data_IF_449220912167
#
_entry.id   IF_449220912167
#
_cell.length_a   1.000
_cell.length_b   1.000
_cell.length_c   1.000
_cell.angle_alpha   90.00
_cell.angle_beta   90.00
_cell.angle_gamma   90.00
#
_symmetry.space_group_name_H-M   'P 1'
#
loop_
_entity.id
_entity.type
_entity.pdbx_description
1 polymer ?
#
# COMPACT_ATOMS: atom_id res chain seq x y z
N UNK A 1 -2.45 7.42 -1.17
CA UNK A 1 -2.08 8.46 -0.52
C UNK A 1 -1.29 7.87 0.71
N UNK A 2 -0.93 7.51 1.60
CA UNK A 2 -0.06 7.07 2.98
C UNK A 2 1.01 6.61 2.18
N UNK A 3 1.06 5.53 1.33
CA UNK A 3 2.64 5.08 0.34
C UNK A 3 3.21 5.99 0.08
N UNK A 4 2.74 7.08 -0.80
CA UNK A 4 3.84 8.36 -1.36
C UNK A 4 3.91 9.06 -0.15
N UNK A 5 3.51 9.38 1.20
CA UNK A 5 3.52 10.14 2.10
C UNK A 5 5.28 9.09 2.87
N UNK A 6 5.43 7.77 2.94
CA UNK A 6 6.30 7.51 3.75
C UNK A 6 7.47 7.07 2.72
N UNK A 7 7.19 5.88 1.57
CA UNK A 7 8.80 5.78 1.15
C UNK A 7 9.11 6.53 0.57
N UNK A 8 8.91 7.78 -0.45
CA UNK A 8 9.87 8.74 -1.05
C UNK A 8 10.07 9.58 0.01
N UNK A 9 10.30 9.46 1.20
CA UNK A 9 10.78 10.09 2.29
C UNK A 9 11.84 9.46 2.95
N UNK A 10 12.36 7.97 2.76
CA UNK A 10 13.24 7.30 3.20
C UNK A 10 12.59 6.40 4.48
N UNK A 11 11.17 5.94 4.45
CA UNK A 11 10.56 5.43 5.26
C UNK A 11 9.75 4.09 4.53
N UNK A 12 9.83 2.87 5.42
CA UNK A 12 9.40 1.79 4.42
C UNK A 12 7.84 1.68 5.04
N UNK A 13 7.27 1.53 3.80
CA UNK A 13 5.87 1.46 3.61
C UNK A 13 5.81 -0.07 4.11
N UNK A 14 4.59 -0.81 4.85
CA UNK A 14 4.63 -2.13 5.37
C UNK A 14 2.45 -2.33 4.94
N UNK A 15 1.93 -2.50 3.89
CA UNK A 15 0.91 -2.64 3.12
C UNK A 15 0.24 -4.07 3.54
N UNK A 16 -0.50 -3.69 4.42
CA UNK A 16 -1.77 -5.47 4.98
C UNK A 16 -2.66 -4.99 4.30
N UNK A 17 -2.56 -6.72 3.83
CA UNK A 17 -4.21 -6.79 3.02
C UNK A 17 -5.38 -6.28 4.04
N UNK A 18 -6.36 -5.97 3.83
CA UNK A 18 -7.59 -5.92 4.71
C UNK A 18 -8.26 -6.85 4.79
N UNK A 19 -7.98 -7.98 4.51
CA UNK A 19 -8.85 -9.72 4.50
C UNK A 19 -7.86 -10.60 5.71
N UNK A 20 -6.60 -9.80 6.04
CA UNK A 20 -5.79 -10.11 7.21
C UNK A 20 -6.48 -10.49 8.51
N UNK A 21 -6.11 -11.79 9.15
CA UNK A 21 -6.98 -11.26 10.66
C UNK A 21 -6.16 -10.68 11.65
N UNK A 22 -6.49 -10.81 12.46
CA UNK A 22 -6.20 -9.68 13.90
C UNK A 22 -4.78 -10.68 14.02
N UNK A 23 -4.50 -12.13 14.12
CA UNK A 23 -3.04 -12.65 14.45
C UNK A 23 -2.15 -12.59 13.36
N UNK A 24 -2.66 -12.37 12.42
CA UNK A 24 -1.64 -12.05 10.72
C UNK A 24 -1.23 -10.32 11.19
N UNK A 25 -2.24 -9.62 11.51
CA UNK A 25 -1.84 -7.74 11.49
C UNK A 25 -0.97 -7.92 12.95
N UNK A 26 -1.05 -8.78 14.13
CA UNK A 26 -0.08 -8.65 14.90
C UNK A 26 1.03 -9.50 14.89
N UNK A 27 1.27 -10.24 14.10
CA UNK A 27 2.28 -11.06 13.80
C UNK A 27 3.15 -10.04 13.43
N UNK A 28 2.55 -9.65 11.33
CA UNK A 28 2.86 -8.54 10.99
C UNK A 28 3.77 -6.88 11.60
N UNK A 29 3.09 -6.63 12.24
CA UNK A 29 3.52 -5.37 13.43
C UNK A 29 4.53 -5.56 13.96
N UNK A 30 4.21 -6.78 15.28
CA UNK A 30 5.44 -7.34 15.79
C UNK A 30 6.82 -7.69 14.89
N UNK A 31 7.07 -8.42 13.99
CA UNK A 31 7.87 -8.81 13.31
C UNK A 31 8.28 -7.80 12.49
N UNK A 32 7.86 -6.35 11.97
CA UNK A 32 8.38 -5.64 10.88
C UNK A 32 8.51 -4.52 12.38
N UNK A 33 8.66 -4.64 13.52
CA UNK A 33 8.94 -3.40 14.68
C UNK A 33 8.19 -2.33 14.42
N UNK A 34 7.07 -2.17 13.39
CA UNK A 34 6.33 -0.51 13.17
C UNK A 34 5.83 -0.09 14.27
N UNK A 35 6.19 1.53 14.11
CA UNK A 35 5.65 2.57 15.00
C UNK A 35 5.00 3.62 14.51
N UNK A 36 4.11 3.58 13.56
CA UNK A 36 3.02 4.24 13.27
C UNK A 36 2.56 3.36 12.07
N UNK A 37 1.19 3.46 11.97
CA UNK A 37 0.02 2.84 11.43
C UNK A 37 -1.18 3.53 11.09
N UNK A 38 -1.19 3.80 9.66
CA UNK A 38 -2.40 4.28 9.04
C UNK A 38 -3.70 3.08 8.90
N UNK A 39 -4.60 3.24 9.70
CA UNK A 39 -5.84 2.30 9.53
C UNK A 39 -6.87 3.17 9.50
N UNK A 40 -7.57 2.60 8.63
CA UNK A 40 -9.28 3.10 8.49
C UNK A 40 -10.07 2.39 10.07
N UNK A 41 -11.10 3.49 10.34
CA UNK A 41 -12.30 2.53 10.95
C UNK A 41 -12.40 1.51 11.08
N UNK A 42 -13.12 1.23 10.22
CA UNK A 42 -13.49 -0.17 9.72
C UNK A 42 -12.64 -1.67 9.80
N UNK A 43 -11.46 -1.35 9.98
CA UNK A 43 -10.29 -2.41 10.18
C UNK A 43 -9.47 -2.01 11.47
N UNK A 44 -10.14 -0.88 12.29
CA UNK A 44 -9.33 -0.75 13.48
C UNK A 44 -9.59 -1.88 14.95
N UNK A 45 -10.35 -2.84 14.24
CA UNK A 45 -10.71 -4.08 15.46
C UNK A 45 -9.58 -4.99 15.20
N UNK A 46 -9.23 -4.84 13.70
CA UNK A 46 -7.92 -6.11 13.56
C UNK A 46 -6.31 -5.68 14.03
N UNK A 47 -6.30 -4.32 14.85
CA UNK A 47 -5.39 -4.38 15.19
C UNK A 47 -5.31 -4.49 17.26
N UNK A 48 -5.00 -5.55 17.69
CA UNK A 48 -4.89 -5.82 19.28
C UNK A 48 -4.61 -4.35 19.81
N UNK A 49 -5.72 -4.05 21.12
CA UNK A 49 -5.12 -3.51 21.96
C UNK A 49 -3.59 -3.34 22.80
N UNK A 50 -2.68 -4.19 22.44
CA UNK A 50 -1.48 -4.57 22.42
C UNK A 50 -0.50 -3.82 21.60
N UNK A 51 -0.71 -4.39 20.09
CA UNK A 51 0.12 -3.36 19.04
C UNK A 51 -0.47 -1.95 19.16
N UNK A 52 -1.64 -1.50 19.65
CA UNK A 52 -2.09 0.13 19.47
C UNK A 52 -0.77 0.53 20.46
N UNK A 53 -0.91 0.00 21.88
CA UNK A 53 0.06 0.71 22.82
C UNK A 53 1.59 0.76 22.57
N UNK A 54 2.17 -0.31 21.75
CA UNK A 54 3.40 -0.29 21.00
C UNK A 54 3.66 0.95 19.57
N UNK A 55 1.98 1.26 19.26
CA UNK A 55 2.64 2.83 18.23
C UNK A 55 3.05 3.69 19.11
N UNK A 56 3.75 4.35 18.41
CA UNK A 56 3.97 6.10 18.40
C UNK A 56 2.94 6.57 17.82
N UNK A 57 2.31 6.39 16.95
CA UNK A 57 1.67 7.14 16.12
C UNK A 57 0.48 5.91 15.01
N UNK A 58 -0.45 6.58 15.65
CA UNK A 58 -1.84 5.82 14.54
C UNK A 58 -2.55 7.14 14.20
N UNK A 59 -2.74 6.88 12.82
CA UNK A 59 -3.52 7.83 12.04
C UNK A 59 -5.23 7.16 11.08
N UNK A 60 -5.59 7.75 11.39
CA UNK A 60 -7.00 7.41 10.49
C UNK A 60 -6.81 7.39 8.84
N UNK A 61 -6.59 6.17 8.24
CA UNK A 61 -6.43 6.18 6.72
C UNK A 61 -7.63 7.27 5.79
N UNK A 62 -8.91 7.09 6.32
CA UNK A 62 -9.44 7.86 5.82
C UNK A 62 -9.43 9.48 5.65
N UNK A 63 -9.70 10.00 6.95
CA UNK A 63 -9.82 11.34 7.65
C UNK A 63 -8.01 12.35 7.81
N UNK A 64 -7.03 11.42 7.97
CA UNK A 64 -6.01 12.07 8.26
C UNK A 64 -5.50 12.30 9.71
N UNK A 65 -6.66 12.13 10.35
CA UNK A 65 -6.73 12.43 11.84
C UNK A 65 -5.77 11.67 12.26
N UNK A 66 -4.85 12.20 13.38
CA UNK A 66 -4.54 11.32 14.69
C UNK A 66 -5.34 11.06 15.67
N UNK A 67 -4.96 9.53 15.72
CA UNK A 67 -5.91 8.82 16.87
C UNK A 67 -5.45 8.86 18.51
N UNK A 68 -3.86 8.30 17.73
CA UNK A 68 -3.45 8.37 18.81
C UNK A 68 -1.80 9.30 18.47
N UNK A 69 -0.81 10.03 19.33
CA UNK A 69 0.58 10.37 19.36
C UNK A 69 1.39 9.90 20.88
N UNK A 70 2.76 9.45 20.84
CA UNK A 70 3.07 9.63 22.01
C UNK A 70 3.75 10.68 21.68
N UNK A 71 4.10 11.56 22.16
CA UNK A 71 4.59 12.87 22.06
C UNK A 71 6.08 13.35 22.59
N UNK A 72 6.25 12.24 23.32
CA UNK A 72 7.43 12.20 24.04
C UNK A 72 8.66 11.29 22.88
N UNK A 73 7.94 10.46 22.33
CA UNK A 73 8.72 9.66 21.40
C UNK A 73 8.79 10.30 19.61
N UNK A 74 7.57 10.58 19.68
CA UNK A 74 7.13 11.43 18.08
C UNK A 74 7.84 12.93 18.00
N UNK A 75 9.35 12.83 17.30
CA UNK A 75 9.61 14.11 16.91
C UNK A 75 9.50 14.46 15.70
N UNK A 76 9.15 15.41 15.28
CA UNK A 76 9.41 15.81 13.59
C UNK A 76 10.39 16.88 13.68
N UNK A 77 11.08 16.70 12.87
CA UNK A 77 12.39 17.40 12.80
C UNK A 77 12.46 17.86 11.26
N UNK A 78 11.15 17.79 10.94
CA UNK A 78 11.31 18.45 9.70
C UNK A 78 12.32 18.09 8.63
N UNK A 79 13.13 16.90 9.03
CA UNK A 79 14.18 16.40 7.80
C UNK A 79 13.38 15.15 7.49
N UNK A 80 13.49 15.65 5.99
CA UNK A 80 13.11 14.38 4.94
C UNK A 80 14.53 13.95 4.42
N UNK A 81 14.80 12.98 4.32
CA UNK A 81 15.69 11.95 4.10
C UNK A 81 15.55 11.85 2.18
N UNK A 82 16.21 11.83 1.59
CA UNK A 82 15.87 11.75 -0.37
C UNK A 82 16.68 10.12 -0.10
N UNK A 83 15.80 9.04 -0.46
CA UNK A 83 16.30 7.84 -0.52
C UNK A 83 16.93 7.61 -1.58
N UNK A 84 18.38 6.66 -1.30
CA UNK A 84 18.67 6.21 -2.62
C UNK A 84 17.88 4.64 -3.41
N UNK A 85 18.39 4.76 -4.57
CA UNK A 85 17.67 3.88 -5.33
C UNK A 85 18.32 2.38 -4.95
N UNK A 86 18.98 2.06 -3.96
CA UNK A 86 18.79 0.68 -3.15
C UNK A 86 18.54 0.45 -1.82
N UNK A 87 17.52 1.65 -1.35
CA UNK A 87 17.53 1.51 -0.01
C UNK A 87 15.53 1.06 -0.02
N UNK A 88 15.45 0.57 0.78
CA UNK A 88 13.80 -0.50 0.88
C UNK A 88 12.72 0.49 0.93
N UNK A 89 12.38 0.41 0.09
CA UNK A 89 10.99 1.02 -0.24
C UNK A 89 10.06 0.90 0.61
N UNK A 90 9.43 -1.18 0.79
CA UNK A 90 8.28 -1.76 0.94
C UNK A 90 8.62 -2.98 1.30
N UNK A 91 8.31 -3.13 2.18
CA UNK A 91 7.84 -4.96 2.64
C UNK A 91 6.48 -5.41 3.03
N UNK A 92 6.52 -6.02 1.95
CA UNK A 92 5.30 -7.26 1.72
C UNK A 92 5.04 -8.17 2.33
N UNK A 93 4.52 -8.68 2.95
CA UNK A 93 4.12 -9.65 3.89
C UNK A 93 3.37 -11.06 2.65
N UNK A 94 3.50 -12.30 2.57
CA UNK A 94 3.14 -12.78 2.00
C UNK A 94 2.53 -14.33 2.51
N UNK A 95 1.61 -14.88 2.99
CA UNK A 95 1.32 -15.92 3.67
C UNK A 95 2.01 -17.34 3.28
N UNK A 96 3.13 -17.61 4.23
CA UNK A 96 3.93 -18.87 3.48
C UNK A 96 3.98 -19.96 3.62
N UNK A 97 4.47 -21.38 2.66
CA UNK A 97 3.20 -22.05 2.83
C UNK A 97 4.19 -22.94 4.23
N UNK A 98 4.68 -22.05 5.19
CA UNK A 98 4.98 -23.07 6.21
C UNK A 98 4.41 -22.34 7.65
N UNK A 99 3.16 -21.48 7.79
CA UNK A 99 2.25 -20.68 8.36
C UNK A 99 2.77 -19.64 9.08
N UNK A 100 4.08 -19.14 9.22
CA UNK A 100 4.79 -17.84 9.11
C UNK A 100 4.59 -16.61 8.27
N UNK A 101 4.15 -15.52 8.12
CA UNK A 101 4.16 -14.42 7.65
C UNK A 101 6.03 -14.22 6.92
N UNK A 102 6.04 -14.42 5.86
CA UNK A 102 7.18 -13.97 4.94
C UNK A 102 7.13 -12.46 4.62
N UNK A 103 8.29 -11.63 5.01
CA UNK A 103 8.34 -10.16 4.34
C UNK A 103 9.50 -9.90 3.30
N UNK A 104 8.74 -9.93 2.05
CA UNK A 104 9.47 -9.77 0.87
C UNK A 104 10.30 -8.17 0.90
N UNK A 105 11.06 -7.86 0.90
CA UNK A 105 11.91 -6.76 0.95
C UNK A 105 11.78 -6.22 -0.67
N UNK A 106 11.53 -5.51 -0.72
CA UNK A 106 11.73 -4.45 -2.15
C UNK A 106 12.47 -3.37 -2.07
N UNK A 107 13.55 -2.44 -2.95
CA UNK A 107 14.30 -1.12 -2.70
C UNK A 107 13.52 -0.46 -3.81
N UNK A 108 13.54 0.96 -3.93
CA UNK A 108 12.98 1.70 -4.57
C UNK A 108 13.22 1.28 -6.34
N UNK A 109 15.24 0.39 -6.13
CA UNK A 109 15.39 -0.11 -7.92
C UNK A 109 14.13 -0.93 -8.01
N UNK A 110 13.78 -1.96 -7.04
CA UNK A 110 13.19 -2.97 -8.06
C UNK A 110 11.90 -2.96 -8.15
N UNK A 111 11.00 -1.69 -7.46
CA UNK A 111 9.81 -0.93 -8.02
C UNK A 111 10.07 -0.29 -9.40
N UNK A 112 10.82 0.88 -9.20
CA UNK A 112 11.25 1.30 -10.24
C UNK A 112 11.13 0.57 -11.73
N UNK A 113 12.02 -0.41 -11.81
CA UNK A 113 12.86 -1.30 -13.00
C UNK A 113 11.58 -2.10 -13.38
N UNK A 114 10.33 -2.55 -12.32
CA UNK A 114 9.84 -3.20 -12.86
C UNK A 114 8.68 -2.38 -13.79
N UNK A 115 8.44 -1.32 -13.38
CA UNK A 115 7.52 0.17 -13.68
C UNK A 115 8.66 0.50 -15.07
N UNK A 116 9.39 0.63 -15.57
CA UNK A 116 10.30 0.65 -16.43
C UNK A 116 10.22 -1.03 -17.86
N UNK A 117 10.30 -2.06 -16.71
CA UNK A 117 10.19 -2.97 -17.96
C UNK A 117 8.98 -3.05 -18.05
N UNK A 118 7.35 -3.05 -17.64
CA UNK A 118 6.53 -2.84 -18.53
C UNK A 118 6.11 -1.54 -19.07
N UNK A 119 6.78 -0.90 -18.90
CA UNK A 119 6.74 0.57 -20.05
C UNK A 119 6.95 0.19 -21.36
N UNK A 120 8.30 -0.39 -21.12
CA UNK A 120 8.91 -0.80 -22.72
C UNK A 120 7.70 -2.03 -23.30
N UNK A 121 7.75 -2.88 -22.79
CA UNK A 121 6.74 -3.84 -23.20
C UNK A 121 4.79 -3.52 -23.09
N UNK A 122 4.74 -3.11 -22.93
CA UNK A 122 3.23 -2.28 -23.26
C UNK A 122 2.79 -0.72 -22.71
N UNK A 123 3.55 -0.03 -23.75
CA UNK A 123 3.50 1.48 -23.75
C UNK A 123 2.01 2.08 -23.61
N UNK A 124 1.65 2.47 -22.84
CA UNK A 124 0.64 2.77 -22.05
C UNK A 124 1.37 4.80 -21.97
N UNK A 125 -0.54 5.35 -22.41
CA UNK A 125 0.00 7.17 -22.73
C UNK A 125 -1.32 7.79 -20.81
N UNK A 126 -1.25 8.89 -20.88
CA UNK A 126 -2.10 9.42 -20.03
C UNK A 126 -3.50 9.35 -20.75
N UNK A 127 -3.78 9.14 -22.22
CA UNK A 127 -5.59 8.44 -22.67
C UNK A 127 -5.52 7.43 -21.83
N UNK A 128 -4.93 6.63 -21.11
CA UNK A 128 -5.26 5.25 -20.23
C UNK A 128 -6.28 5.51 -19.64
N UNK A 129 -6.83 4.59 -18.91
CA UNK A 129 -7.64 4.52 -18.28
C UNK A 129 -7.33 3.11 -17.65
N UNK A 130 -7.35 2.94 -16.25
CA UNK A 130 -7.11 2.16 -15.51
C UNK A 130 -7.99 1.34 -14.27
N UNK A 131 -8.66 0.33 -14.68
CA UNK A 131 -9.72 0.30 -13.39
C UNK A 131 -8.86 -0.73 -12.26
N UNK A 132 -8.57 -0.10 -11.16
CA UNK A 132 -8.16 -1.37 -9.94
C UNK A 132 -8.95 -1.90 -9.37
N UNK A 133 -8.71 -3.26 -9.71
CA UNK A 133 -9.36 -4.24 -8.98
C UNK A 133 -8.84 -5.65 -7.97
N UNK A 134 -7.69 -5.78 -8.09
CA UNK A 134 -7.13 -6.34 -6.90
C UNK A 134 -6.66 -5.53 -5.36
N UNK A 135 -6.35 -6.52 -4.80
CA UNK A 135 -5.86 -5.28 -3.25
C UNK A 135 -4.90 -4.74 -3.00
N UNK A 136 -4.87 -3.50 -2.85
CA UNK A 136 -3.67 -2.49 -3.32
C UNK A 136 -2.12 -3.16 -2.63
N UNK A 137 -2.15 -3.78 -1.54
CA UNK A 137 -1.55 -4.93 -0.50
C UNK A 137 -0.21 -5.38 -1.40
N UNK A 138 -1.18 -6.19 -2.69
CA UNK A 138 -0.66 -6.86 -3.46
C UNK A 138 0.51 -6.44 -4.17
N UNK A 139 1.64 -7.52 -4.39
CA UNK A 139 2.74 -6.51 -4.98
C UNK A 139 2.33 -6.52 -6.69
N UNK A 140 1.57 -7.16 -7.11
CA UNK A 140 1.05 -7.26 -8.77
C UNK A 140 0.44 -5.66 -8.64
N UNK A 141 -0.68 -5.65 -7.89
CA UNK A 141 -1.54 -4.28 -8.04
C UNK A 141 -1.13 -2.90 -7.83
N UNK A 142 -0.54 -3.23 -6.88
CA UNK A 142 1.01 -1.89 -6.18
C UNK A 142 1.35 -1.20 -7.89
N UNK A 143 2.43 -2.24 -8.48
CA UNK A 143 2.93 -1.96 -9.13
C UNK A 143 2.68 -1.65 -10.41
N UNK A 144 1.32 -2.39 -11.08
CA UNK A 144 0.82 -2.06 -12.38
C UNK A 144 -0.45 -1.68 -12.05
N UNK A 145 -1.25 -1.50 -10.78
CA UNK A 145 -2.42 -0.89 -11.24
C UNK A 145 -2.14 0.44 -10.58
N UNK A 146 -0.91 0.75 -9.59
CA UNK A 146 -0.63 2.16 -9.20
C UNK A 146 0.89 2.55 -9.87
N UNK A 147 2.00 2.24 -9.35
CA UNK A 147 2.74 2.80 -9.61
C UNK A 147 3.50 3.12 -11.13
N UNK A 148 3.02 1.93 -12.01
CA UNK A 148 3.06 1.92 -13.53
C UNK A 148 2.16 2.83 -14.22
N UNK A 149 0.53 3.11 -14.52
CA UNK A 149 -0.04 4.25 -14.76
C UNK A 149 0.06 5.37 -13.99
N UNK A 150 0.54 5.67 -13.11
CA UNK A 150 1.17 6.84 -12.71
C UNK A 150 2.24 7.17 -13.63
N UNK A 151 3.14 6.54 -13.80
CA UNK A 151 4.58 6.56 -14.41
C UNK A 151 4.02 7.05 -15.55
N UNK A 152 2.91 6.53 -16.11
CA UNK A 152 2.43 6.75 -18.13
C UNK A 152 1.79 7.87 -17.18
N UNK A 153 1.24 9.03 -16.40
CA UNK A 153 0.34 9.79 -16.32
C UNK A 153 -1.50 8.99 -17.03
N UNK A 154 -1.71 8.47 -16.70
CA UNK A 154 -2.81 7.06 -17.23
C UNK A 154 -3.65 7.59 -15.59
N UNK A 155 -5.08 7.84 -16.03
CA UNK A 155 -5.85 8.14 -14.71
C UNK A 155 -6.76 6.19 -14.19
N UNK A 156 -6.21 6.42 -12.98
CA UNK A 156 -6.67 4.94 -12.10
C UNK A 156 -8.06 5.37 -11.26
N UNK A 157 -8.98 4.39 -11.71
CA UNK A 157 -9.86 4.40 -10.71
C UNK A 157 -10.01 3.16 -10.17
N UNK A 158 -10.27 3.31 -8.79
CA UNK A 158 -10.19 2.27 -7.74
C UNK A 158 -11.88 1.98 -7.46
N UNK A 159 -11.83 0.95 -6.99
CA UNK A 159 -13.52 0.39 -6.46
C UNK A 159 -13.56 0.24 -5.16
N UNK A 160 -14.47 1.29 -4.50
CA UNK A 160 -15.00 1.07 -3.30
C UNK A 160 -15.09 0.19 -2.38
N UNK A 161 -15.55 -0.96 -2.95
CA UNK A 161 -15.25 -2.49 -2.35
C UNK A 161 -14.89 -3.71 -3.07
N UNK A 162 -14.41 -4.68 -2.68
CA UNK A 162 -13.93 -5.94 -3.35
C UNK A 162 -14.81 -6.30 -4.54
N UNK A 163 -13.93 -6.52 -5.55
CA UNK A 163 -14.79 -6.59 -6.89
C UNK A 163 -15.81 -7.56 -6.62
N UNK A 164 -17.34 -7.52 -6.93
CA UNK A 164 -18.08 -8.95 -7.19
C UNK A 164 -18.59 -8.22 -8.60
N UNK A 165 -19.29 -9.26 -9.37
CA UNK A 165 -19.67 -9.34 -10.78
C UNK A 165 -20.62 -8.27 -10.80
N UNK A 166 -21.76 -7.55 -9.87
CA UNK A 166 -22.73 -6.87 -9.86
C UNK A 166 -22.10 -5.44 -10.20
N UNK A 167 -21.35 -5.40 -9.38
CA UNK A 167 -20.16 -3.87 -8.75
C UNK A 167 -19.12 -3.60 -10.27
N UNK A 168 -18.61 -4.82 -10.60
CA UNK A 168 -17.32 -4.66 -12.11
C UNK A 168 -19.25 -4.14 -13.40
N UNK A 169 -20.08 -4.93 -12.94
CA UNK A 169 -20.83 -4.78 -14.87
C UNK A 169 -21.54 -3.26 -14.34
N UNK A 170 -21.33 -2.21 -13.16
CA UNK A 170 -21.75 -1.07 -12.78
C UNK A 170 -20.90 -0.25 -13.31
N UNK A 171 -19.28 -0.42 -13.20
CA UNK A 171 -18.44 0.60 -13.08
C UNK A 171 -17.72 0.36 -14.86
N UNK A 172 -17.78 -0.45 -15.35
CA UNK A 172 -17.25 -1.00 -16.51
C UNK A 172 -17.85 -0.06 -17.76
N UNK A 173 -19.20 0.46 -17.74
CA UNK A 173 -19.58 1.54 -18.57
C UNK A 173 -19.65 2.66 -18.21
N UNK A 174 -19.46 3.28 -16.93
CA UNK A 174 -18.99 4.27 -16.63
C UNK A 174 -17.51 4.75 -16.60
N UNK A 175 -16.22 3.77 -16.53
CA UNK A 175 -15.09 4.01 -16.56
C UNK A 175 -14.56 3.78 -18.16
N UNK A 176 -15.37 2.75 -18.77
CA UNK A 176 -14.45 2.27 -19.96
C UNK A 176 -13.10 2.28 -19.83
N UNK A 177 -12.70 1.22 -19.02
CA UNK A 177 -11.42 1.00 -18.52
C UNK A 177 -10.64 0.45 -20.23
N UNK A 178 -9.50 1.49 -20.24
CA UNK A 178 -8.55 0.78 -21.18
C UNK A 178 -7.02 -0.60 -21.04
N UNK A 179 -7.41 -0.46 -19.62
CA UNK A 179 -6.67 -1.50 -19.29
C UNK A 179 -7.22 -2.37 -17.64
N UNK A 180 -7.31 -3.19 -16.92
CA UNK A 180 -7.55 -3.91 -16.18
C UNK A 180 -6.39 -5.43 -15.73
N UNK A 181 -6.74 -5.33 -14.17
CA UNK A 181 -5.85 -6.90 -13.79
C UNK A 181 -7.04 -7.81 -13.54
N UNK A 182 -6.89 -8.73 -14.27
CA UNK A 182 -7.58 -9.87 -13.22
C UNK A 182 -6.57 -11.49 -13.09
#
# INVERSE_FOLDING_TARGET
VAFFSIAPFGRIAIPILPDSSENEVTNILNHSESKVIFVSQRLASKVSQECRDKMTLVIDIDTFEVIKADDDKFTCDGRTTVPTPDDIATIIYTSGTTGSAKGVVLSHRNLASNVITCYHSCKRTEKDRWLSVLPMAHTLEMTLSMLYPMYCGATVYYLPKPPVASLLLKALPIVKPTTMLT
#
